data_IF_884881238130
#
_entry.id   IF_884881238130
#
_cell.length_a   1.000
_cell.length_b   1.000
_cell.length_c   1.000
_cell.angle_alpha   90.00
_cell.angle_beta   90.00
_cell.angle_gamma   90.00
#
_symmetry.space_group_name_H-M   'P 1'
#
loop_
_entity.id
_entity.type
_entity.pdbx_description
1 polymer ?
#
# COMPACT_ATOMS: atom_id res chain seq x y z
N UNK A 1 -12.69 15.30 20.78
CA UNK A 1 -11.41 14.65 21.79
C UNK A 1 -10.71 13.87 20.39
N UNK A 2 -9.62 13.95 19.98
CA UNK A 2 -9.02 13.26 18.42
C UNK A 2 -8.33 11.89 18.99
N UNK A 3 -8.88 11.03 18.42
CA UNK A 3 -7.96 9.61 18.28
C UNK A 3 -6.93 9.50 17.26
N UNK A 4 -6.16 8.98 18.24
CA UNK A 4 -5.18 8.85 17.57
C UNK A 4 -4.78 7.65 16.22
N UNK A 5 -4.90 8.59 15.29
CA UNK A 5 -4.62 8.36 13.36
C UNK A 5 -3.46 7.91 13.31
N UNK A 6 -2.44 6.65 13.05
CA UNK A 6 -1.67 6.13 12.42
C UNK A 6 -1.38 6.20 10.79
N UNK A 7 -0.88 6.78 10.76
CA UNK A 7 -0.64 6.63 8.86
C UNK A 7 0.59 5.81 8.58
N UNK A 8 0.63 4.30 8.16
CA UNK A 8 1.65 3.91 7.68
C UNK A 8 1.59 3.43 6.04
N UNK A 9 2.59 3.60 4.88
CA UNK A 9 2.63 3.63 3.97
C UNK A 9 3.23 2.03 3.71
N UNK A 10 2.90 1.30 2.87
CA UNK A 10 3.43 -0.31 2.61
C UNK A 10 3.85 0.08 1.54
N UNK A 11 5.36 -0.48 1.30
CA UNK A 11 6.24 -0.72 0.09
C UNK A 11 5.82 -2.33 -0.27
N UNK A 12 6.19 -2.20 -1.85
CA UNK A 12 5.75 -3.54 -2.65
C UNK A 12 6.37 -4.51 -1.79
N UNK A 13 7.67 -4.54 -1.29
CA UNK A 13 8.02 -5.90 -0.31
C UNK A 13 7.41 -5.46 1.27
N UNK A 14 6.82 -4.67 1.83
CA UNK A 14 5.69 -4.69 3.09
C UNK A 14 4.22 -5.06 2.56
N UNK A 15 3.57 -4.92 1.47
CA UNK A 15 2.89 -5.41 1.23
C UNK A 15 2.88 -6.80 0.82
N UNK A 16 3.72 -6.92 0.32
CA UNK A 16 4.17 -8.49 0.05
C UNK A 16 4.19 -9.64 1.02
N UNK A 17 5.10 -9.31 2.41
CA UNK A 17 4.81 -9.84 3.47
C UNK A 17 3.56 -9.71 4.59
N UNK A 18 2.80 -8.76 4.51
CA UNK A 18 1.63 -8.21 4.58
C UNK A 18 0.16 -9.44 3.88
N UNK A 19 0.68 -9.65 2.61
CA UNK A 19 -0.10 -10.80 2.05
C UNK A 19 0.24 -12.38 2.70
N UNK A 20 1.37 -12.63 2.73
CA UNK A 20 1.40 -13.74 3.28
C UNK A 20 1.19 -13.89 4.80
N UNK A 21 2.19 -13.26 5.84
CA UNK A 21 1.40 -13.41 6.86
C UNK A 21 -0.15 -13.04 7.63
N UNK A 22 -1.20 -12.80 6.23
CA UNK A 22 -2.16 -12.36 6.46
C UNK A 22 -2.46 -11.46 6.80
N UNK A 23 -1.58 -10.14 7.86
CA UNK A 23 -1.88 -9.33 8.48
C UNK A 23 -3.03 -8.77 8.27
N UNK A 24 -4.02 -7.75 7.27
CA UNK A 24 -4.57 -7.03 7.22
C UNK A 24 -5.71 -8.11 6.39
N UNK A 25 -6.04 -9.11 6.36
CA UNK A 25 -7.08 -9.58 6.02
C UNK A 25 -7.43 -10.84 7.28
N UNK A 26 -6.94 -10.97 8.76
CA UNK A 26 -7.32 -11.61 9.63
C UNK A 26 -8.49 -11.39 9.91
N UNK A 27 -9.70 -12.15 10.79
CA UNK A 27 -10.70 -11.53 11.53
C UNK A 27 -10.89 -10.53 12.37
N UNK A 28 -9.61 -10.65 12.24
CA UNK A 28 -9.50 -9.10 13.82
C UNK A 28 -9.23 -7.57 13.02
N UNK A 29 -8.66 -8.02 11.93
CA UNK A 29 -8.49 -6.36 11.02
C UNK A 29 -9.74 -6.65 10.03
N UNK A 30 -10.72 -6.20 10.37
CA UNK A 30 -12.24 -6.00 9.78
C UNK A 30 -11.98 -5.09 8.39
N UNK A 31 -11.14 -4.18 7.96
CA UNK A 31 -11.32 -3.15 7.06
C UNK A 31 -10.34 -2.54 6.27
N UNK A 32 -9.35 -3.86 5.75
CA UNK A 32 -9.03 -3.10 4.56
C UNK A 32 -9.93 -3.30 3.40
N UNK A 33 -10.44 -2.06 2.21
CA UNK A 33 -11.40 -1.85 1.72
C UNK A 33 -10.95 -3.00 0.13
N UNK A 34 -10.08 -4.10 -0.11
CA UNK A 34 -9.18 -4.72 -0.96
C UNK A 34 -8.86 -6.21 -0.79
N UNK A 35 -9.27 -7.01 -1.69
CA UNK A 35 -8.93 -8.66 -1.23
C UNK A 35 -7.32 -8.93 -1.86
N UNK A 36 -7.14 -9.53 -1.74
CA UNK A 36 -6.17 -10.10 -1.26
C UNK A 36 -5.40 -10.47 -2.60
N UNK A 37 -6.02 -10.97 -3.65
CA UNK A 37 -6.03 -10.95 -5.13
C UNK A 37 -5.27 -9.69 -5.41
N UNK A 38 -6.13 -8.29 -5.43
CA UNK A 38 -5.86 -7.38 -5.64
C UNK A 38 -4.44 -6.95 -5.59
N UNK A 39 -4.37 -7.14 -4.38
CA UNK A 39 -2.84 -6.33 -3.40
C UNK A 39 -2.03 -7.45 -4.49
N UNK A 40 -2.51 -9.01 -4.60
CA UNK A 40 -1.09 -9.96 -5.43
C UNK A 40 -1.14 -9.17 -6.70
N UNK A 41 -1.81 -8.64 -6.94
CA UNK A 41 -2.21 -8.34 -8.74
C UNK A 41 -1.11 -7.27 -9.13
N UNK A 42 -0.86 -6.07 -7.99
CA UNK A 42 -0.02 -5.32 -8.08
C UNK A 42 1.12 -5.43 -8.35
N UNK A 43 1.59 -6.29 -6.88
CA UNK A 43 2.87 -7.06 -6.92
C UNK A 43 3.71 -7.80 -8.08
N UNK A 44 2.96 -8.55 -8.81
CA UNK A 44 3.22 -8.66 -10.60
C UNK A 44 3.75 -7.70 -10.97
N UNK A 45 2.71 -6.41 -11.21
CA UNK A 45 3.73 -5.54 -11.85
C UNK A 45 5.70 -5.97 -12.13
N UNK A 46 6.19 -5.72 -12.63
CA UNK A 46 7.64 -5.28 -12.83
C UNK A 46 8.47 -4.59 -13.04
N UNK A 47 7.60 -3.16 -13.54
CA UNK A 47 8.22 -2.31 -13.45
C UNK A 47 7.87 -1.36 -11.87
N UNK A 48 7.28 -2.07 -10.76
CA UNK A 48 7.44 -1.95 -9.37
C UNK A 48 8.30 -2.27 -8.75
N UNK A 49 9.47 -1.72 -8.09
CA UNK A 49 10.56 -1.17 -7.01
C UNK A 49 10.39 -2.19 -5.70
N UNK A 50 11.29 -2.65 -4.76
CA UNK A 50 11.06 -3.50 -3.69
C UNK A 50 10.30 -1.83 -3.19
N UNK A 51 10.98 -1.08 -2.82
CA UNK A 51 10.95 -0.26 -1.80
C UNK A 51 9.60 1.32 -2.77
N UNK A 52 8.89 0.67 -3.69
CA UNK A 52 7.97 1.35 -4.08
C UNK A 52 6.81 1.46 -3.47
N UNK A 53 6.17 2.42 -2.83
CA UNK A 53 5.00 2.64 -2.26
C UNK A 53 3.91 2.14 -3.01
N UNK A 54 3.51 1.01 -2.44
CA UNK A 54 1.94 0.28 -3.16
C UNK A 54 0.82 0.65 -2.40
N UNK A 55 0.67 1.20 -1.27
CA UNK A 55 -0.54 1.21 -0.29
C UNK A 55 0.07 2.32 0.64
N UNK A 56 -1.02 2.74 1.17
CA UNK A 56 -1.06 3.80 2.59
C UNK A 56 -2.30 3.67 3.10
N UNK A 57 -2.20 3.13 3.91
CA UNK A 57 -3.34 2.65 5.57
C UNK A 57 -3.48 3.71 6.60
N UNK A 58 -4.33 4.51 6.78
CA UNK A 58 -4.82 4.90 7.77
C UNK A 58 -5.85 4.29 8.86
N UNK A 59 -5.24 4.38 10.31
CA UNK A 59 -6.03 3.59 11.21
C UNK A 59 -6.09 4.27 12.49
N UNK A 60 -7.45 4.16 12.91
CA UNK A 60 -7.79 4.46 14.16
C UNK A 60 -8.40 3.51 15.45
N UNK A 61 -7.90 3.59 16.29
CA UNK A 61 -8.19 2.30 17.28
C UNK A 61 -8.16 0.96 16.83
N UNK A 62 -7.06 1.00 15.92
CA UNK A 62 -7.48 -0.39 14.61
C UNK A 62 -8.30 -0.70 13.73
N UNK A 63 -9.40 0.43 14.09
CA UNK A 63 -10.07 0.32 12.79
C UNK A 63 -9.24 0.97 11.55
N UNK A 64 -9.38 0.42 10.24
CA UNK A 64 -8.96 1.45 8.80
C UNK A 64 -9.91 2.13 8.43
N UNK A 65 -9.65 3.75 8.50
CA UNK A 65 -10.38 4.56 8.27
C UNK A 65 -10.26 5.25 6.90
N UNK A 66 -9.21 5.17 6.13
CA UNK A 66 -8.92 5.73 5.07
C UNK A 66 -7.46 4.65 4.26
N UNK A 67 -7.81 4.32 3.22
CA UNK A 67 -6.69 3.69 2.23
C UNK A 67 -6.68 4.39 0.96
N UNK A 68 -5.07 4.25 0.58
CA UNK A 68 -4.73 4.91 -1.01
C UNK A 68 -4.61 3.32 -1.79
N UNK A 69 -4.56 2.86 -2.63
CA UNK A 69 -3.96 2.20 -3.33
C UNK A 69 -3.31 2.82 -4.67
N UNK A 70 -1.77 2.66 -5.08
CA UNK A 70 -1.16 2.97 -5.75
C UNK A 70 -0.92 2.07 -6.69
N UNK A 71 -0.41 2.14 -7.77
CA UNK A 71 0.15 2.01 -8.93
C UNK A 71 1.75 2.78 -9.06
N UNK A 72 2.84 2.31 -8.77
CA UNK A 72 3.81 3.16 -9.04
C UNK A 72 4.02 3.00 -10.58
N UNK A 73 4.65 3.90 -11.34
CA UNK A 73 4.93 3.16 -12.49
C UNK A 73 6.11 4.48 -13.10
N UNK A 74 6.34 4.49 -14.09
CA UNK A 74 7.67 4.97 -14.94
C UNK A 74 6.65 6.17 -15.58
N UNK A 75 7.34 7.52 -15.60
CA UNK A 75 6.44 8.68 -16.12
C UNK A 75 7.72 9.51 -16.95
N UNK A 76 7.36 9.46 -18.08
CA UNK A 76 8.16 10.17 -19.50
C UNK A 76 8.28 11.97 -18.92
N UNK A 77 9.35 12.56 -18.84
CA UNK A 77 9.03 13.65 -18.65
C UNK A 77 9.74 14.55 -19.69
N UNK A 78 10.20 16.01 -19.55
CA UNK A 78 11.12 16.76 -20.65
C UNK A 78 12.60 16.27 -20.32
N UNK A 79 12.34 15.62 -19.06
CA UNK A 79 14.25 15.87 -18.75
C UNK A 79 14.53 13.79 -19.00
N UNK A 80 13.36 13.21 -18.54
CA UNK A 80 14.18 12.04 -19.00
C UNK A 80 12.86 10.74 -18.50
N UNK A 81 12.77 9.89 -18.08
CA UNK A 81 12.41 8.87 -17.67
C UNK A 81 12.27 9.13 -15.64
N UNK A 82 11.57 9.27 -15.00
CA UNK A 82 11.29 9.39 -13.64
C UNK A 82 10.03 8.53 -12.84
N UNK A 83 10.25 7.78 -11.43
CA UNK A 83 9.57 7.19 -10.94
C UNK A 83 9.11 8.37 -9.91
N UNK A 84 7.41 8.60 -9.86
CA UNK A 84 7.19 9.67 -8.77
C UNK A 84 6.69 8.84 -7.32
N UNK A 85 8.02 9.47 -6.24
CA UNK A 85 7.88 9.16 -4.75
C UNK A 85 7.26 10.02 -4.23
N UNK A 86 6.27 9.46 -3.82
CA UNK A 86 5.34 10.45 -2.67
C UNK A 86 6.62 10.17 -1.73
N UNK A 87 7.46 11.69 -1.28
CA UNK A 87 7.94 12.25 -0.11
C UNK A 87 7.46 12.73 0.81
#
# INVERSE_FOLDING_TARGET
MGEDIKIASLTKEELRDAIVNNTYWSTDTRDIPFSKSKASWVLKNDRIDNNDVCAIIGTENQTVISFIFLVPDFIKTKSGTEKNILE
#
